data_IF_316420668856
#
_entry.id   IF_316420668856
#
_cell.length_a   1.000
_cell.length_b   1.000
_cell.length_c   1.000
_cell.angle_alpha   90.00
_cell.angle_beta   90.00
_cell.angle_gamma   90.00
#
_symmetry.space_group_name_H-M   'P 1'
#
loop_
_entity.id
_entity.type
_entity.pdbx_description
1 polymer ?
#
# COMPACT_ATOMS: atom_id res chain seq x y z
N UNK A 1 1.21 -17.43 -14.52
CA UNK A 1 1.49 -16.40 -14.93
C UNK A 1 1.77 -15.03 -13.69
N UNK A 2 1.11 -15.44 -12.65
CA UNK A 2 0.93 -14.78 -11.39
C UNK A 2 2.10 -14.36 -10.74
N UNK A 3 2.90 -15.22 -10.46
CA UNK A 3 4.24 -15.45 -10.52
C UNK A 3 5.74 -14.21 -11.16
N UNK A 4 5.23 -14.33 -12.35
CA UNK A 4 5.77 -13.22 -12.76
C UNK A 4 5.30 -11.19 -12.63
N UNK A 5 3.75 -11.49 -12.42
CA UNK A 5 3.35 -10.36 -12.21
C UNK A 5 4.31 -9.84 -10.57
N UNK A 6 4.02 -10.53 -9.88
CA UNK A 6 4.31 -10.46 -8.43
C UNK A 6 6.00 -10.53 -8.19
N UNK A 7 6.36 -11.47 -8.68
CA UNK A 7 8.12 -10.59 -9.09
C UNK A 7 8.13 -9.17 -9.77
N UNK A 8 7.60 -9.07 -10.91
CA UNK A 8 7.74 -7.73 -11.38
C UNK A 8 7.55 -6.62 -10.65
N UNK A 9 6.10 -6.21 -9.92
CA UNK A 9 5.96 -5.45 -9.18
C UNK A 9 7.54 -5.56 -8.17
N UNK A 10 7.72 -6.28 -7.16
CA UNK A 10 8.68 -6.48 -6.58
C UNK A 10 10.36 -6.09 -7.12
N UNK A 11 10.61 -6.06 -8.28
CA UNK A 11 11.43 -6.05 -9.18
C UNK A 11 11.42 -4.42 -9.44
N UNK A 12 10.34 -3.79 -9.80
CA UNK A 12 10.10 -2.36 -9.57
C UNK A 12 10.10 -1.12 -8.84
N UNK A 13 10.01 -2.09 -7.44
CA UNK A 13 10.23 -0.75 -6.29
C UNK A 13 12.41 -0.47 -6.24
N UNK A 14 12.48 -0.99 -7.29
CA UNK A 14 14.28 -1.10 -6.55
C UNK A 14 14.79 -0.23 -7.97
N UNK A 15 14.25 0.20 -9.11
CA UNK A 15 13.96 1.30 -9.90
C UNK A 15 13.38 2.87 -9.39
N UNK A 16 12.02 2.19 -8.97
CA UNK A 16 11.75 2.99 -8.03
C UNK A 16 12.34 4.08 -6.86
N UNK A 17 12.64 3.15 -6.28
CA UNK A 17 13.79 3.62 -5.23
C UNK A 17 14.76 4.50 -5.44
N UNK A 18 15.82 3.74 -6.88
CA UNK A 18 16.76 4.08 -7.30
C UNK A 18 16.84 5.67 -7.77
N UNK A 19 15.12 6.06 -8.03
CA UNK A 19 15.23 7.71 -8.90
C UNK A 19 15.05 8.32 -7.88
N UNK A 20 14.42 8.41 -6.67
CA UNK A 20 14.79 8.95 -5.22
C UNK A 20 16.39 9.31 -4.50
N UNK A 21 17.34 8.61 -5.09
CA UNK A 21 18.32 9.11 -5.09
C UNK A 21 19.53 9.50 -6.03
N UNK A 22 18.95 9.69 -7.09
CA UNK A 22 19.70 10.56 -8.35
C UNK A 22 19.05 11.82 -8.21
N UNK A 23 20.37 13.08 -8.27
CA UNK A 23 20.23 14.17 -7.84
C UNK A 23 20.08 14.85 -9.34
N UNK A 24 19.32 14.80 -10.06
CA UNK A 24 18.41 15.05 -11.54
C UNK A 24 16.93 15.64 -11.43
N UNK A 25 17.07 16.55 -12.40
CA UNK A 25 15.73 17.14 -12.23
C UNK A 25 14.67 16.26 -12.52
N UNK A 26 14.93 15.44 -13.81
CA UNK A 26 13.70 14.56 -14.18
C UNK A 26 13.62 13.16 -13.43
N UNK A 27 14.73 13.15 -12.08
CA UNK A 27 14.24 11.88 -11.02
C UNK A 27 13.26 11.56 -10.91
N UNK A 28 12.38 12.76 -9.92
CA UNK A 28 10.95 12.97 -9.26
C UNK A 28 10.04 13.03 -10.63
N UNK A 29 10.02 13.49 -11.49
CA UNK A 29 9.27 13.15 -12.76
C UNK A 29 8.82 11.93 -12.94
N UNK A 30 9.99 10.84 -13.33
CA UNK A 30 10.37 9.68 -13.33
C UNK A 30 9.61 9.07 -11.87
N UNK A 31 10.16 9.25 -10.94
CA UNK A 31 9.23 8.40 -10.25
C UNK A 31 8.26 8.47 -9.84
N UNK A 32 7.22 9.41 -9.84
CA UNK A 32 5.68 9.84 -10.10
C UNK A 32 5.71 8.58 -11.38
N UNK A 33 6.01 9.09 -12.80
CA UNK A 33 5.32 8.18 -13.79
C UNK A 33 4.97 6.88 -13.50
N UNK A 34 6.49 6.18 -13.34
CA UNK A 34 6.59 4.70 -12.79
C UNK A 34 5.73 4.29 -11.26
N UNK A 35 5.53 5.47 -10.38
CA UNK A 35 4.61 4.85 -9.29
C UNK A 35 3.24 5.03 -9.87
N UNK A 36 2.53 6.02 -10.54
CA UNK A 36 1.46 5.74 -11.27
C UNK A 36 1.15 4.76 -12.22
N UNK A 37 1.88 4.36 -12.87
CA UNK A 37 2.13 3.58 -14.08
C UNK A 37 1.65 1.45 -13.01
N UNK A 38 3.00 1.57 -12.21
CA UNK A 38 2.39 0.60 -11.10
C UNK A 38 1.81 0.35 -10.41
N UNK A 39 0.64 1.64 -9.95
CA UNK A 39 -0.66 1.57 -9.27
C UNK A 39 -1.58 1.33 -10.29
N UNK A 40 -1.72 1.90 -11.41
CA UNK A 40 -2.67 1.27 -12.70
C UNK A 40 -2.93 -0.13 -13.13
N UNK A 41 -1.38 -0.76 -13.47
CA UNK A 41 -1.61 -1.72 -13.79
C UNK A 41 -1.30 -3.14 -12.79
N UNK A 42 -1.56 -2.77 -11.19
CA UNK A 42 -1.84 -3.30 -10.38
C UNK A 42 -3.72 -3.68 -9.84
N UNK A 43 -4.20 -2.48 -10.27
CA UNK A 43 -5.41 -2.15 -10.73
C UNK A 43 -6.46 -3.04 -11.55
N UNK A 44 -5.22 -3.18 -12.77
CA UNK A 44 -6.01 -3.75 -14.04
C UNK A 44 -5.60 -5.42 -14.01
N UNK A 45 -4.45 -5.67 -13.41
CA UNK A 45 -4.12 -6.89 -12.79
C UNK A 45 -5.06 -8.08 -12.23
N UNK A 46 -5.64 -7.04 -10.94
CA UNK A 46 -6.36 -7.64 -9.74
C UNK A 46 -7.51 -8.02 -10.71
N UNK A 47 -7.94 -7.22 -11.69
CA UNK A 47 -9.09 -7.51 -12.41
C UNK A 47 -9.20 -8.36 -13.39
N UNK A 48 -8.19 -8.51 -14.33
CA UNK A 48 -7.90 -9.84 -14.91
C UNK A 48 -7.41 -11.20 -14.18
N UNK A 49 -7.05 -11.21 -13.35
CA UNK A 49 -6.41 -12.48 -12.23
C UNK A 49 -8.02 -13.36 -11.97
N UNK A 50 -8.80 -12.04 -11.18
CA UNK A 50 -9.82 -12.38 -11.04
C UNK A 50 -11.06 -13.19 -12.11
N UNK A 51 -10.63 -12.39 -13.25
CA UNK A 51 -11.60 -13.01 -14.59
C UNK A 51 -10.50 -14.68 -14.68
N UNK A 52 -9.78 -15.11 -14.62
CA UNK A 52 -9.27 -16.27 -14.93
C UNK A 52 -8.89 -17.41 -14.40
N UNK A 53 -8.92 -17.46 -12.87
CA UNK A 53 -8.79 -18.34 -11.66
C UNK A 53 -7.77 -19.23 -11.45
N UNK A 54 -6.82 -18.44 -12.02
CA UNK A 54 -5.18 -19.35 -12.38
C UNK A 54 -4.55 -18.68 -11.23
N UNK A 55 -4.55 -19.35 -10.06
CA UNK A 55 -3.58 -18.92 -9.16
C UNK A 55 -2.25 -19.79 -8.70
N UNK A 56 -0.97 -19.61 -8.39
CA UNK A 56 0.09 -20.51 -7.99
C UNK A 56 0.04 -20.08 -7.11
N UNK A 57 0.63 -21.22 -6.35
CA UNK A 57 0.86 -21.57 -4.61
C UNK A 57 2.09 -20.23 -4.40
N UNK A 58 2.27 -20.41 -5.15
CA UNK A 58 4.02 -19.28 -4.79
C UNK A 58 3.91 -17.67 -4.85
N UNK A 59 2.95 -17.95 -5.87
CA UNK A 59 2.65 -16.16 -6.41
C UNK A 59 1.16 -15.66 -5.04
N UNK A 60 0.37 -16.61 -4.64
CA UNK A 60 -0.46 -16.59 -3.80
C UNK A 60 0.32 -16.04 -2.00
N UNK A 61 1.25 -16.50 -1.71
CA UNK A 61 1.92 -16.38 -0.74
C UNK A 61 2.67 -14.84 -0.85
N UNK A 62 3.45 -14.71 -2.33
CA UNK A 62 3.73 -13.46 -2.16
C UNK A 62 3.27 -12.53 -2.75
N UNK A 63 2.06 -12.43 -3.14
CA UNK A 63 1.43 -11.44 -3.26
C UNK A 63 0.99 -10.45 -2.42
N UNK A 64 0.42 -10.53 -1.05
CA UNK A 64 0.40 -10.17 -0.12
C UNK A 64 1.59 -8.81 0.23
N UNK A 65 2.65 -9.30 0.26
CA UNK A 65 3.99 -8.99 0.40
C UNK A 65 4.52 -7.46 -0.54
N UNK A 66 3.89 -8.18 -1.70
CA UNK A 66 4.23 -7.18 -3.26
C UNK A 66 3.44 -5.90 -3.19
N UNK A 67 2.27 -6.30 -3.06
CA UNK A 67 1.04 -5.35 -3.40
C UNK A 67 1.51 -4.12 -2.06
N UNK A 68 2.51 -4.50 -0.67
CA UNK A 68 2.40 -3.36 -0.21
C UNK A 68 3.56 -2.49 0.09
N UNK A 69 4.49 -3.43 -0.37
CA UNK A 69 5.87 -3.07 -0.71
C UNK A 69 5.94 -1.47 -1.42
N UNK A 70 5.73 -1.45 -2.90
CA UNK A 70 5.41 -0.14 -2.84
C UNK A 70 5.28 0.80 -2.34
N UNK A 71 4.12 1.35 -1.79
CA UNK A 71 3.56 1.76 -0.75
C UNK A 71 4.41 2.40 0.33
N UNK A 72 4.96 1.05 0.85
CA UNK A 72 5.91 1.23 1.88
C UNK A 72 7.40 2.21 1.69
N UNK A 73 8.03 1.49 0.43
CA UNK A 73 8.92 2.10 -0.29
C UNK A 73 8.65 3.93 -0.51
N UNK A 74 7.45 3.90 -0.80
CA UNK A 74 7.25 5.58 -1.43
C UNK A 74 7.02 6.24 -0.29
N UNK A 75 6.33 6.00 0.82
CA UNK A 75 6.54 6.48 2.09
C UNK A 75 7.35 6.56 2.65
N UNK A 76 8.29 5.76 3.27
CA UNK A 76 9.47 5.51 3.87
C UNK A 76 10.61 7.04 3.09
N UNK A 77 10.65 6.49 1.49
CA UNK A 77 11.34 7.51 0.81
C UNK A 77 11.19 8.90 0.31
N UNK A 78 9.16 9.06 0.89
CA UNK A 78 9.14 10.55 0.57
C UNK A 78 9.27 11.69 2.43
N UNK A 79 9.26 10.13 3.18
CA UNK A 79 9.66 11.00 4.70
C UNK A 79 11.41 11.27 4.88
N UNK A 80 11.99 10.72 4.08
CA UNK A 80 13.88 10.59 3.97
C UNK A 80 13.49 12.23 2.99
N UNK A 81 13.20 12.26 1.81
CA UNK A 81 12.96 13.56 1.39
C UNK A 81 13.02 14.72 1.80
N UNK A 82 11.99 14.96 3.21
CA UNK A 82 11.43 15.84 3.75
C UNK A 82 10.03 15.89 3.44
N UNK A 83 9.83 15.39 2.64
CA UNK A 83 7.81 15.83 1.51
C UNK A 83 6.91 15.65 2.47
N UNK A 84 7.22 14.29 3.63
CA UNK A 84 6.36 13.67 4.29
C UNK A 84 7.52 14.24 5.47
N UNK A 85 7.05 15.20 6.12
CA UNK A 85 7.90 16.01 7.60
C UNK A 85 6.30 16.11 8.41
N UNK A 86 7.64 16.60 9.65
CA UNK A 86 6.34 17.07 10.88
C UNK A 86 5.74 15.75 11.46
N UNK A 87 4.22 16.50 11.87
CA UNK A 87 3.30 15.46 12.20
C UNK A 87 2.99 14.18 11.26
N UNK A 88 3.13 14.70 9.64
CA UNK A 88 2.84 14.03 8.52
C UNK A 88 3.49 12.56 8.62
N UNK A 89 4.67 12.59 9.49
CA UNK A 89 4.93 11.34 9.65
C UNK A 89 4.35 10.31 10.58
N UNK A 90 3.87 10.75 11.42
CA UNK A 90 2.94 9.75 12.07
C UNK A 90 1.90 9.48 11.47
N UNK A 91 1.44 10.10 10.51
CA UNK A 91 -0.16 9.47 9.41
C UNK A 91 0.90 8.15 8.46
N UNK A 92 2.36 8.75 8.21
CA UNK A 92 2.70 7.36 7.16
C UNK A 92 3.06 6.41 8.07
N UNK A 93 2.97 6.53 9.17
CA UNK A 93 3.82 5.37 10.36
C UNK A 93 2.82 4.59 10.47
N UNK A 94 1.42 5.28 11.05
CA UNK A 94 0.32 4.66 11.08
C UNK A 94 -0.13 3.56 9.99
N UNK A 95 -0.11 4.62 8.67
CA UNK A 95 -0.50 3.57 7.45
C UNK A 95 0.33 2.29 7.29
N UNK A 96 1.82 2.41 7.48
CA UNK A 96 2.87 1.48 7.50
C UNK A 96 2.39 -0.17 8.67
N UNK A 97 2.13 0.64 9.80
CA UNK A 97 1.96 -0.21 11.10
C UNK A 97 0.99 -1.25 10.59
N UNK A 98 -0.46 -0.04 10.07
CA UNK A 98 -1.69 -1.15 10.00
C UNK A 98 -1.68 -2.31 9.05
N UNK A 99 -1.27 -1.72 7.89
CA UNK A 99 -1.15 -2.68 6.51
C UNK A 99 -0.07 -4.10 6.57
N UNK A 100 1.10 -3.43 7.32
CA UNK A 100 1.48 -4.98 8.09
C UNK A 100 0.45 -5.42 9.13
N UNK A 101 0.42 -5.00 10.44
CA UNK A 101 -0.31 -5.63 10.79
C UNK A 101 -1.72 -6.13 10.39
N UNK A 102 -2.46 -6.04 9.94
CA UNK A 102 -3.59 -6.62 9.49
C UNK A 102 -3.51 -7.61 8.05
N UNK A 103 -2.52 -7.33 7.39
CA UNK A 103 -1.88 -8.52 6.63
C UNK A 103 -1.48 -10.03 7.77
N UNK A 104 -0.83 -9.75 8.78
CA UNK A 104 -0.27 -10.60 9.45
C UNK A 104 -1.44 -11.02 10.21
N UNK A 105 -2.72 -10.50 10.39
CA UNK A 105 -4.16 -10.71 11.39
C UNK A 105 -4.67 -11.75 10.51
N UNK A 106 -4.75 -11.74 9.48
CA UNK A 106 -5.24 -12.30 8.24
C UNK A 106 -4.61 -13.86 8.17
N UNK A 107 -3.50 -13.58 8.11
CA UNK A 107 -3.07 -14.79 8.11
C UNK A 107 -2.71 -15.93 8.83
N UNK A 108 -2.71 -15.09 10.35
CA UNK A 108 -2.61 -16.03 11.57
C UNK A 108 -4.50 -16.78 11.34
N UNK A 109 -5.35 -15.97 11.26
CA UNK A 109 -6.97 -16.52 11.55
C UNK A 109 -6.88 -17.36 10.29
N UNK A 110 -6.39 -17.51 8.81
CA UNK A 110 -6.49 -18.37 7.35
C UNK A 110 -5.48 -19.49 8.08
N UNK A 111 -4.61 -19.51 8.77
CA UNK A 111 -3.91 -20.83 9.22
C UNK A 111 -5.10 -21.77 10.44
N UNK A 112 -6.08 -20.94 10.94
CA UNK A 112 -6.78 -21.04 11.62
C UNK A 112 -8.23 -21.87 10.56
N UNK A 113 -8.07 -21.79 9.18
CA UNK A 113 -9.28 -21.47 8.54
C UNK A 113 -10.41 -20.59 8.80
N UNK A 114 -10.30 -19.29 9.84
CA UNK A 114 -11.00 -18.78 9.59
C UNK A 114 -10.68 -17.31 8.71
N UNK A 115 -12.02 -16.87 7.61
CA UNK A 115 -11.92 -16.07 6.99
C UNK A 115 -12.18 -14.78 7.14
N UNK A 116 -11.31 -13.54 7.28
CA UNK A 116 -11.63 -12.08 7.23
C UNK A 116 -12.29 -11.95 5.71
N UNK A 117 -13.63 -11.60 5.50
CA UNK A 117 -14.03 -11.06 3.94
C UNK A 117 -13.45 -9.18 4.04
N UNK A 118 -13.33 -8.87 3.47
CA UNK A 118 -12.77 -7.62 2.68
C UNK A 118 -13.97 -6.40 2.86
N UNK A 119 -13.76 -5.80 3.62
CA UNK A 119 -15.11 -4.93 3.49
C UNK A 119 -14.66 -3.92 2.41
N UNK A 120 -15.86 -3.35 2.12
CA UNK A 120 -15.58 -2.00 1.34
C UNK A 120 -14.85 -0.96 1.22
N UNK A 121 -15.05 -0.31 2.66
CA UNK A 121 -14.24 0.99 3.37
C UNK A 121 -12.66 0.50 2.60
N UNK A 122 -12.46 -0.74 3.25
CA UNK A 122 -11.10 -1.25 2.94
C UNK A 122 -9.98 -1.01 1.42
N UNK A 123 -11.05 -1.14 0.62
CA UNK A 123 -11.27 -0.50 -1.11
C UNK A 123 -10.35 1.18 -1.17
N UNK A 124 -12.01 1.53 -0.78
CA UNK A 124 -11.31 3.39 -0.79
C UNK A 124 -10.42 3.62 0.07
N UNK A 125 -10.27 3.09 1.62
CA UNK A 125 -8.63 3.27 1.74
C UNK A 125 -7.45 3.08 0.91
N UNK A 126 -7.23 2.43 0.37
CA UNK A 126 -6.67 1.86 -1.09
C UNK A 126 -5.76 2.95 -1.69
N UNK A 127 -7.23 3.12 -2.32
CA UNK A 127 -7.45 4.52 -3.62
C UNK A 127 -7.09 5.94 -2.77
N UNK A 128 -7.54 6.12 -1.31
CA UNK A 128 -7.18 7.08 -0.84
C UNK A 128 -5.42 7.47 -0.72
N UNK A 129 -4.82 6.13 0.09
CA UNK A 129 -3.48 5.77 0.01
C UNK A 129 -2.58 6.26 -1.47
N UNK A 130 -3.22 5.21 -2.06
CA UNK A 130 -2.51 5.56 -3.18
C UNK A 130 -2.53 7.34 -4.09
N UNK A 131 -3.36 7.59 -3.85
CA UNK A 131 -3.94 9.33 -4.56
C UNK A 131 -3.12 10.12 -3.48
N UNK A 132 -2.90 9.87 -2.46
CA UNK A 132 -2.04 10.71 -1.72
C UNK A 132 -0.73 10.67 -1.82
N UNK A 133 -0.37 9.31 -1.73
CA UNK A 133 1.28 9.32 -2.18
C UNK A 133 1.24 9.47 -3.47
N UNK A 134 1.01 9.49 -4.77
CA UNK A 134 0.86 10.19 -5.86
C UNK A 134 0.64 11.65 -6.08
N UNK A 135 0.15 12.35 -5.44
CA UNK A 135 0.49 13.56 -5.05
C UNK A 135 1.15 14.11 -4.63
N UNK A 136 1.60 13.07 -3.23
CA UNK A 136 3.12 13.91 -2.52
C UNK A 136 4.30 13.57 -3.73
N UNK A 137 4.47 12.38 -4.42
CA UNK A 137 5.27 12.62 -5.58
C UNK A 137 5.47 13.60 -6.32
N UNK A 138 3.88 13.56 -6.77
CA UNK A 138 3.98 14.90 -8.02
C UNK A 138 4.44 16.23 -7.29
N UNK A 139 4.53 16.56 -6.14
CA UNK A 139 4.34 17.82 -5.37
C UNK A 139 5.69 17.77 -4.96
N UNK A 140 6.73 16.99 -5.11
CA UNK A 140 7.90 17.10 -4.61
C UNK A 140 9.29 17.67 -5.36
N UNK A 141 10.27 18.14 -4.66
CA UNK A 141 10.85 19.56 -5.59
C UNK A 141 11.44 18.92 -6.87
N UNK A 142 11.62 19.20 -7.87
CA UNK A 142 11.70 18.98 -9.32
C UNK A 142 10.77 17.89 -9.96
N UNK A 143 9.34 17.46 -9.47
CA UNK A 143 8.58 16.80 -9.68
C UNK A 143 8.02 17.66 -10.58
N UNK A 144 6.74 17.08 -11.47
CA UNK A 144 5.76 17.56 -12.24
C UNK A 144 4.62 18.43 -11.85
N UNK A 145 4.53 18.16 -10.38
CA UNK A 145 3.62 19.63 -10.30
C UNK A 145 4.28 20.36 -9.25
N UNK A 146 3.22 21.99 -9.08
CA UNK A 146 4.09 23.02 -7.90
C UNK A 146 4.00 22.29 -6.57
N UNK A 147 4.56 22.57 -5.79
CA UNK A 147 5.17 22.40 -4.19
C UNK A 147 3.40 22.91 -3.21
N UNK A 148 2.78 23.76 -3.81
CA UNK A 148 1.61 24.12 -3.18
C UNK A 148 0.44 22.99 -3.30
N UNK A 149 0.50 21.76 -3.81
CA UNK A 149 0.06 20.86 -3.89
C UNK A 149 0.47 20.04 -3.01
N UNK A 150 1.30 20.05 -1.92
CA UNK A 150 1.58 19.27 -1.29
C UNK A 150 1.07 19.44 -0.11
N UNK A 151 0.04 20.30 0.29
CA UNK A 151 -0.83 20.46 1.13
C UNK A 151 -1.54 19.72 0.98
N UNK A 152 -2.35 19.72 0.13
CA UNK A 152 -3.49 18.64 -0.45
C UNK A 152 -3.25 17.31 -0.46
N UNK A 153 -1.71 16.78 -0.90
CA UNK A 153 -1.51 15.32 -0.47
C UNK A 153 -1.00 14.77 0.34
N UNK A 154 -0.58 15.77 1.65
CA UNK A 154 -0.54 15.94 3.27
C UNK A 154 -1.87 15.63 3.96
N UNK A 155 -3.20 16.32 3.64
CA UNK A 155 -4.57 16.33 3.75
C UNK A 155 -5.02 15.22 3.24
N UNK A 156 -4.58 14.16 2.62
CA UNK A 156 -5.09 13.25 1.77
C UNK A 156 -4.18 12.54 2.63
N UNK A 157 -3.10 12.20 2.89
CA UNK A 157 -2.54 11.44 3.70
C UNK A 157 -3.25 11.23 4.89
N UNK A 158 -3.55 12.09 5.31
CA UNK A 158 -4.13 12.02 6.81
C UNK A 158 -5.58 11.22 6.70
N UNK A 159 -6.42 11.93 5.76
CA UNK A 159 -7.65 11.36 5.22
C UNK A 159 -7.01 9.82 5.09
N UNK A 160 -6.27 9.01 4.48
CA UNK A 160 -6.08 8.02 4.22
C UNK A 160 -5.90 7.16 5.45
N UNK A 161 -4.82 8.04 6.31
CA UNK A 161 -4.63 7.54 7.97
C UNK A 161 -5.65 6.94 8.43
N UNK A 162 -7.09 8.18 8.71
CA UNK A 162 -7.98 7.82 9.22
C UNK A 162 -8.46 6.79 9.23
N UNK A 163 -9.13 6.05 8.23
CA UNK A 163 -9.37 5.59 6.95
C UNK A 163 -8.77 4.11 7.62
N UNK A 164 -7.46 4.10 7.49
CA UNK A 164 -6.75 2.87 7.66
C UNK A 164 -6.59 2.42 8.96
N UNK A 165 -7.17 3.28 10.05
CA UNK A 165 -6.84 3.07 11.51
C UNK A 165 -8.17 2.65 11.48
N UNK A 166 -9.39 2.91 10.91
CA UNK A 166 -10.79 2.84 11.36
C UNK A 166 -11.02 1.45 10.84
N UNK A 167 -10.37 1.39 9.56
CA UNK A 167 -11.09 -0.76 9.14
C UNK A 167 -9.92 -1.32 10.03
N UNK A 168 -8.72 -0.81 10.25
CA UNK A 168 -7.80 -1.36 11.22
C UNK A 168 -8.67 -2.10 12.02
N UNK A 169 -8.95 -1.39 13.18
CA UNK A 169 -10.63 -1.66 14.29
C UNK A 169 -11.41 -2.40 13.80
N UNK A 170 -11.67 -2.44 13.12
CA UNK A 170 -12.92 -2.72 12.19
C UNK A 170 -12.39 -4.66 12.38
N UNK A 171 -11.17 -4.33 11.53
CA UNK A 171 -10.73 -5.97 11.16
C UNK A 171 -10.17 -6.59 12.69
N UNK A 172 -9.53 -6.21 13.85
CA UNK A 172 -9.27 -6.38 14.78
C UNK A 172 -10.50 -6.70 15.73
N UNK A 173 -12.10 -5.98 15.67
CA UNK A 173 -12.70 -6.48 16.39
C UNK A 173 -13.93 -7.72 15.73
N UNK A 174 -13.68 -8.04 14.27
CA UNK A 174 -14.07 -8.98 13.82
C UNK A 174 -12.96 -9.98 14.51
N UNK A 175 -11.34 -10.08 14.48
CA UNK A 175 -11.05 -10.94 14.24
C UNK A 175 -10.95 -12.15 15.58
N UNK A 176 -10.86 -11.11 16.64
CA UNK A 176 -11.45 -10.85 18.01
C UNK A 176 -12.67 -11.95 18.50
N UNK A 177 -13.85 -11.75 17.54
CA UNK A 177 -14.72 -12.33 17.78
C UNK A 177 -15.03 -13.74 17.02
N UNK A 178 -14.55 -13.76 16.33
CA UNK A 178 -13.89 -15.18 15.26
C UNK A 178 -13.27 -15.96 16.66
N UNK A 179 -12.36 -15.24 17.28
CA UNK A 179 -11.64 -16.38 17.51
C UNK A 179 -12.12 -16.75 18.78
N UNK A 180 -12.91 -16.45 19.40
CA UNK A 180 -13.76 -16.19 20.90
C UNK A 180 -14.85 -17.25 20.59
N UNK A 181 -15.26 -17.21 19.18
CA UNK A 181 -16.23 -18.50 18.65
C UNK A 181 -15.86 -19.28 18.19
N UNK A 182 -14.59 -19.58 17.92
CA UNK A 182 -13.89 -20.70 17.51
C UNK A 182 -13.66 -22.32 18.92
N UNK A 183 -14.54 -23.13 18.78
CA UNK A 183 -14.16 -24.35 19.70
C UNK A 183 -12.60 -24.47 20.01
N UNK A 184 -11.64 -24.91 21.06
CA UNK A 184 -11.13 -24.99 21.56
C UNK A 184 -10.27 -26.41 20.57
N UNK A 185 -8.96 -25.94 20.15
CA UNK A 185 -8.37 -26.80 19.14
C UNK A 185 -7.90 -28.06 20.29
N UNK A 186 -8.24 -28.99 20.07
CA UNK A 186 -8.11 -30.57 19.78
C UNK A 186 -6.83 -30.98 20.12
#
# INVERSE_FOLDING_TARGET
MANILTLGRILLVLPFAALFFIDRPFAMAAAFVLFTVAALTDLLDGWVARARNETSALGAALDPIADKLLLAAALLLLTRNGVISGTAVVAALAILLREIGVAGLREALAQRRLALPVTRLAKWKTAAQLIAVAVLIAAAPGSIAPATVAGAGTALLWLAAALTLWTGAEYAFRAAKALRAAPPEA
#
